data_IF_914652100762
#
_entry.id   IF_914652100762
#
_cell.length_a   1.000
_cell.length_b   1.000
_cell.length_c   1.000
_cell.angle_alpha   90.00
_cell.angle_beta   90.00
_cell.angle_gamma   90.00
#
_symmetry.space_group_name_H-M   'P 1'
#
loop_
_entity.id
_entity.type
_entity.pdbx_description
1 polymer ?
#
# COMPACT_ATOMS: atom_id res chain seq x y z
N UNK A 1 -5.82 15.85 1.94
CA UNK A 1 -6.35 14.44 2.08
C UNK A 1 -7.35 14.32 0.67
N UNK A 2 -7.93 13.83 0.24
CA UNK A 2 -8.67 13.65 -0.81
C UNK A 2 -9.19 15.10 -1.05
N UNK A 3 -10.35 15.81 0.03
CA UNK A 3 -9.81 17.21 0.34
C UNK A 3 -9.39 18.37 -0.34
N UNK A 4 -8.03 17.90 0.02
CA UNK A 4 -7.18 18.98 -0.28
C UNK A 4 -6.63 19.17 -1.34
N UNK A 5 -7.16 17.71 -2.34
CA UNK A 5 -6.64 17.27 -4.15
C UNK A 5 -7.28 17.72 -4.67
N UNK A 6 -8.62 18.10 -4.18
CA UNK A 6 -10.22 18.01 -5.29
C UNK A 6 -9.69 19.55 -5.55
N UNK A 7 -10.20 20.03 -6.92
CA UNK A 7 -10.35 21.35 -6.64
C UNK A 7 -11.94 21.56 -7.00
N UNK A 8 -12.26 22.06 -5.57
CA UNK A 8 -13.61 22.02 -5.40
C UNK A 8 -13.97 24.09 -4.50
N UNK A 9 -15.09 24.66 -4.86
CA UNK A 9 -15.21 25.45 -4.38
C UNK A 9 -16.29 25.72 -3.24
N UNK A 10 -17.34 24.51 -3.58
CA UNK A 10 -18.54 24.30 -2.75
C UNK A 10 -18.51 22.39 -2.57
N UNK A 11 -19.64 22.31 -1.27
CA UNK A 11 -19.61 20.63 -1.25
C UNK A 11 -19.92 19.82 -2.54
N UNK A 12 -20.72 20.22 -3.24
CA UNK A 12 -21.07 19.64 -4.50
C UNK A 12 -19.83 19.58 -5.69
N UNK A 13 -18.88 19.96 -5.43
CA UNK A 13 -17.64 19.94 -6.16
C UNK A 13 -16.97 18.65 -6.10
N UNK A 14 -17.26 18.32 -4.72
CA UNK A 14 -16.26 16.92 -4.27
C UNK A 14 -16.53 15.85 -4.39
N UNK A 15 -15.84 14.82 -4.36
CA UNK A 15 -16.00 13.57 -4.76
C UNK A 15 -17.03 12.72 -3.93
N UNK A 16 -18.01 11.82 -4.49
CA UNK A 16 -18.95 10.84 -3.48
C UNK A 16 -18.25 9.78 -3.38
N UNK A 17 -18.20 9.46 -2.25
CA UNK A 17 -17.09 8.73 -1.61
C UNK A 17 -18.48 7.47 -0.68
N UNK A 18 -17.98 6.32 -1.22
CA UNK A 18 -18.51 5.45 -0.28
C UNK A 18 -17.25 4.38 0.19
N UNK A 19 -17.02 4.07 1.33
CA UNK A 19 -16.48 3.23 2.45
C UNK A 19 -16.54 2.21 2.85
N UNK A 20 -16.52 0.64 2.29
CA UNK A 20 -16.81 -0.66 2.77
C UNK A 20 -15.14 -0.68 3.32
N UNK A 21 -15.75 -0.90 4.94
CA UNK A 21 -14.61 -1.24 5.65
C UNK A 21 -14.96 -2.42 6.94
N UNK A 22 -14.63 -3.37 5.84
CA UNK A 22 -14.51 -5.06 6.84
C UNK A 22 -13.49 -5.14 7.40
N UNK A 23 -13.31 -5.80 8.86
CA UNK A 23 -12.09 -6.05 9.79
C UNK A 23 -11.96 -7.45 9.67
N UNK A 24 -13.33 -8.27 8.94
CA UNK A 24 -13.33 -9.59 9.67
C UNK A 24 -12.16 -10.42 8.02
N UNK A 25 -11.87 -9.50 7.23
CA UNK A 25 -11.22 -9.81 5.81
C UNK A 25 -10.14 -10.86 6.12
N UNK A 26 -9.86 -11.85 5.86
CA UNK A 26 -8.51 -12.68 5.90
C UNK A 26 -7.22 -11.88 5.79
N UNK A 27 -6.23 -12.23 6.68
CA UNK A 27 -4.72 -11.82 6.81
C UNK A 27 -4.51 -12.02 5.51
N UNK A 28 -4.27 -10.88 4.49
CA UNK A 28 -3.45 -11.22 3.53
C UNK A 28 -1.90 -11.75 3.59
N UNK A 29 -1.14 -10.92 4.30
CA UNK A 29 -0.16 -11.39 4.56
C UNK A 29 0.34 -12.44 4.78
N UNK A 30 -0.68 -13.29 5.58
CA UNK A 30 -0.66 -14.73 6.17
C UNK A 30 -0.76 -15.92 5.10
N UNK A 31 -1.85 -15.23 4.35
CA UNK A 31 -2.16 -15.71 2.89
C UNK A 31 -1.12 -16.03 2.11
N UNK A 32 -0.90 -14.97 1.22
CA UNK A 32 0.55 -14.84 0.76
C UNK A 32 1.52 -15.17 1.18
N UNK A 33 1.72 -15.69 2.47
CA UNK A 33 3.01 -16.25 2.89
C UNK A 33 2.66 -18.09 2.94
N UNK A 34 1.28 -18.17 2.74
CA UNK A 34 1.23 -19.70 3.02
C UNK A 34 0.90 -19.97 4.65
N UNK A 35 0.95 -19.26 5.37
CA UNK A 35 0.55 -19.37 7.37
C UNK A 35 -0.88 -19.75 7.08
N UNK A 36 -1.71 -19.29 6.15
CA UNK A 36 -3.20 -19.42 6.61
C UNK A 36 -3.55 -19.69 5.03
N UNK A 37 -4.69 -20.50 5.15
CA UNK A 37 -5.42 -20.91 3.80
C UNK A 37 -6.78 -20.11 3.41
N UNK A 38 -7.37 -19.11 4.27
CA UNK A 38 -7.91 -18.30 3.98
C UNK A 38 -7.91 -17.15 3.06
N UNK A 39 -8.67 -17.80 1.80
CA UNK A 39 -8.57 -16.69 0.74
C UNK A 39 -9.01 -15.44 1.01
N UNK A 40 -8.44 -14.48 1.26
CA UNK A 40 -8.90 -13.10 1.24
C UNK A 40 -10.16 -12.53 0.13
N UNK A 41 -9.56 -13.15 -1.15
CA UNK A 41 -10.26 -12.57 -2.45
C UNK A 41 -12.10 -12.41 -2.61
N UNK A 42 -12.47 -13.68 -1.98
CA UNK A 42 -13.95 -13.81 -2.42
C UNK A 42 -14.80 -13.06 -1.10
N UNK A 43 -14.14 -12.47 -0.33
CA UNK A 43 -14.44 -11.12 0.74
C UNK A 43 -14.90 -9.84 -0.22
N UNK A 44 -13.10 -9.48 -1.15
CA UNK A 44 -12.94 -8.38 -1.47
C UNK A 44 -13.55 -8.26 -2.35
N UNK A 45 -14.06 -9.10 -3.24
CA UNK A 45 -14.52 -9.69 -4.08
C UNK A 45 -16.20 -9.00 -4.41
N UNK A 46 -16.91 -9.52 -2.63
CA UNK A 46 -18.40 -9.54 -2.51
C UNK A 46 -18.06 -7.88 -2.23
N UNK A 47 -17.19 -7.49 -1.53
CA UNK A 47 -17.08 -5.88 -1.25
C UNK A 47 -17.11 -4.97 -2.56
N UNK A 48 -16.08 -5.42 -3.54
CA UNK A 48 -16.21 -5.18 -5.29
C UNK A 48 -17.83 -4.67 -5.36
N UNK A 49 -18.42 -5.93 -5.68
CA UNK A 49 -20.27 -5.65 -5.97
C UNK A 49 -20.98 -5.42 -4.78
N UNK A 50 -20.60 -5.12 -3.79
CA UNK A 50 -21.52 -4.63 -3.00
C UNK A 50 -21.24 -3.18 -3.68
N UNK A 51 -20.09 -2.37 -3.27
CA UNK A 51 -19.53 -0.90 -3.89
C UNK A 51 -20.26 -0.13 -5.48
N UNK A 52 -20.06 -1.60 -6.44
CA UNK A 52 -20.77 -1.38 -7.72
C UNK A 52 -22.20 -0.88 -7.37
N UNK A 53 -22.72 -2.11 -7.04
CA UNK A 53 -24.06 -1.89 -6.44
C UNK A 53 -24.79 -1.00 -5.99
N UNK A 54 -24.17 -0.32 -4.94
CA UNK A 54 -24.23 1.05 -4.55
C UNK A 54 -23.80 2.06 -5.59
N UNK A 55 -23.56 1.93 -6.54
CA UNK A 55 -23.51 3.14 -7.36
C UNK A 55 -22.10 3.57 -7.62
N UNK A 56 -20.73 2.92 -6.94
CA UNK A 56 -19.62 2.98 -7.07
C UNK A 56 -19.16 2.94 -9.08
N UNK A 57 -18.74 4.24 -9.63
CA UNK A 57 -17.93 3.72 -10.95
C UNK A 57 -16.24 3.43 -11.04
N UNK A 58 -15.74 3.48 -9.61
CA UNK A 58 -14.37 3.65 -10.02
C UNK A 58 -14.12 2.58 -8.26
N UNK A 59 -13.33 1.60 -8.40
CA UNK A 59 -12.91 1.37 -6.89
C UNK A 59 -11.34 1.76 -6.52
N UNK A 60 -10.99 1.54 -5.45
CA UNK A 60 -9.64 1.85 -4.70
C UNK A 60 -9.84 0.95 -3.67
N UNK A 61 -8.19 0.20 -3.65
CA UNK A 61 -7.95 -0.99 -2.23
C UNK A 61 -7.14 -0.19 -1.37
N UNK A 62 -7.21 0.30 -0.49
CA UNK A 62 -6.75 1.13 0.61
C UNK A 62 -5.53 -0.21 1.16
N UNK A 63 -5.17 -0.86 0.28
CA UNK A 63 -4.32 -2.19 1.25
C UNK A 63 -2.86 -2.06 0.54
N UNK A 64 -1.90 -2.03 0.64
CA UNK A 64 -1.07 -2.49 -0.07
C UNK A 64 -0.78 -3.77 -0.85
N UNK A 65 -1.03 -4.92 0.36
CA UNK A 65 -0.88 -6.18 0.05
C UNK A 65 -1.54 -6.69 -0.68
N UNK A 66 -2.91 -6.13 -0.22
CA UNK A 66 -3.99 -6.40 -1.12
C UNK A 66 -3.94 -6.38 -2.36
N UNK A 67 -3.27 -5.72 -2.95
CA UNK A 67 -3.09 -5.55 -4.22
C UNK A 67 -2.27 -6.83 -4.53
N UNK A 68 -1.43 -8.02 -4.49
CA UNK A 68 -1.59 -9.20 -4.76
C UNK A 68 -3.05 -9.73 -5.45
N UNK A 69 -4.07 -9.17 -5.17
CA UNK A 69 -5.65 -9.77 -5.92
C UNK A 69 -6.05 -8.76 -7.25
N UNK A 70 -5.18 -7.81 -7.09
CA UNK A 70 -5.74 -6.73 -7.90
C UNK A 70 -5.95 -7.57 -9.32
N UNK A 71 -5.11 -8.15 -10.16
CA UNK A 71 -5.59 -8.97 -11.57
C UNK A 71 -7.17 -9.88 -11.25
N UNK A 72 -6.90 -10.53 -10.50
CA UNK A 72 -8.14 -11.12 -9.96
C UNK A 72 -9.75 -10.65 -10.02
N UNK A 73 -9.77 -9.52 -9.16
CA UNK A 73 -10.11 -7.90 -8.41
C UNK A 73 -10.78 -7.70 -9.99
N UNK A 74 -9.61 -6.83 -10.49
CA UNK A 74 -10.17 -5.84 -12.24
C UNK A 74 -10.42 -6.80 -13.18
N UNK A 75 -10.61 -8.06 -12.93
CA UNK A 75 -11.04 -9.25 -14.19
C UNK A 75 -12.96 -9.38 -13.40
N UNK A 76 -12.98 -9.47 -12.25
CA UNK A 76 -14.14 -9.84 -11.55
C UNK A 76 -15.34 -8.72 -11.50
N UNK A 77 -14.82 -7.56 -11.63
CA UNK A 77 -15.45 -6.51 -10.96
C UNK A 77 -15.71 -5.36 -12.47
N UNK A 78 -17.23 -5.16 -12.80
CA UNK A 78 -17.11 -4.15 -13.91
C UNK A 78 -17.22 -2.92 -14.10
N UNK A 79 -16.23 -2.28 -12.83
CA UNK A 79 -15.73 -1.25 -13.33
C UNK A 79 -14.33 -1.33 -12.61
N UNK A 80 -13.78 -0.16 -13.10
CA UNK A 80 -11.86 0.36 -12.64
C UNK A 80 -11.83 -0.29 -11.16
N UNK A 81 -10.49 -1.35 -11.23
CA UNK A 81 -10.21 -0.91 -10.06
C UNK A 81 -8.57 -0.17 -10.08
N UNK A 82 -8.53 0.96 -9.18
CA UNK A 82 -7.27 1.75 -9.14
C UNK A 82 -6.25 1.08 -8.68
N UNK A 83 -5.04 0.68 -9.52
CA UNK A 83 -3.53 0.50 -9.12
C UNK A 83 -2.51 0.96 -8.67
N UNK A 84 -2.99 1.07 -6.87
CA UNK A 84 -1.99 2.20 -6.18
C UNK A 84 -0.67 1.79 -6.36
N UNK A 85 -0.04 0.54 -6.64
CA UNK A 85 1.70 0.61 -6.97
C UNK A 85 1.58 1.28 -8.10
N UNK A 86 1.15 0.90 -8.98
CA UNK A 86 1.42 1.14 -10.69
C UNK A 86 1.69 2.77 -10.71
N UNK A 87 0.06 3.42 -9.85
CA UNK A 87 0.06 4.90 -9.73
C UNK A 87 1.37 5.27 -8.60
N UNK A 88 1.73 4.96 -8.10
CA UNK A 88 2.89 5.54 -7.02
C UNK A 88 4.61 5.27 -7.60
N UNK A 89 4.32 4.43 -8.54
CA UNK A 89 5.34 4.09 -9.23
C UNK A 89 6.18 4.99 -10.04
N UNK A 90 4.34 5.12 -10.76
CA UNK A 90 4.37 6.21 -12.08
C UNK A 90 4.98 8.16 -11.61
N UNK A 91 4.21 8.21 -10.48
CA UNK A 91 4.47 9.59 -9.56
C UNK A 91 5.70 9.59 -9.07
N UNK A 92 6.43 9.01 -8.92
CA UNK A 92 7.84 8.66 -8.27
C UNK A 92 8.56 8.95 -9.22
N UNK A 93 8.65 8.30 -10.78
CA UNK A 93 9.21 8.28 -11.92
C UNK A 93 8.79 9.88 -12.46
N UNK A 94 8.09 10.31 -12.37
CA UNK A 94 7.25 11.91 -12.73
C UNK A 94 8.34 12.78 -11.66
N UNK A 95 8.37 12.09 -10.12
CA UNK A 95 8.92 13.33 -9.45
C UNK A 95 10.61 13.35 -9.68
N UNK A 96 11.21 12.32 -10.70
CA UNK A 96 12.30 12.25 -11.00
C UNK A 96 13.24 10.85 -10.00
N UNK A 97 12.50 10.19 -9.53
CA UNK A 97 13.14 8.71 -8.58
C UNK A 97 13.74 8.02 -10.12
N UNK A 98 14.80 7.73 -9.31
CA UNK A 98 15.98 6.53 -10.34
C UNK A 98 16.01 5.61 -9.63
N UNK A 99 15.21 5.30 -8.09
CA UNK A 99 15.30 4.21 -7.47
C UNK A 99 14.66 4.15 -6.09
N UNK A 100 13.44 3.33 -6.21
CA UNK A 100 13.05 3.50 -4.61
C UNK A 100 12.69 2.46 -4.01
N UNK A 101 13.13 2.64 -3.01
CA UNK A 101 13.25 2.29 -2.01
C UNK A 101 11.37 1.20 -1.39
N UNK A 102 11.17 0.27 -1.25
CA UNK A 102 9.92 -0.36 -0.81
C UNK A 102 10.37 -0.48 0.72
N UNK A 103 9.09 0.27 1.41
CA UNK A 103 8.88 -0.27 2.77
C UNK A 103 7.97 -0.83 3.00
N UNK A 104 7.67 -2.18 3.19
CA UNK A 104 6.43 -2.97 3.38
C UNK A 104 6.43 -3.75 4.26
N UNK A 105 5.35 -4.59 4.22
CA UNK A 105 5.09 -6.12 4.57
C UNK A 105 5.36 -7.38 3.71
N UNK A 106 6.38 -8.48 4.58
CA UNK A 106 6.69 -9.36 3.74
C UNK A 106 5.78 -9.95 2.61
N UNK A 107 4.21 -9.71 2.67
CA UNK A 107 3.76 -10.34 1.60
C UNK A 107 3.71 -9.53 1.00
N UNK A 108 3.97 -7.74 1.03
CA UNK A 108 3.90 -7.57 -0.33
C UNK A 108 5.11 -7.69 -0.78
N UNK A 109 6.08 -7.98 -0.53
CA UNK A 109 7.43 -7.65 -1.11
C UNK A 109 7.41 -9.18 -1.71
N UNK A 110 7.36 -9.94 -1.29
CA UNK A 110 6.66 -11.78 -1.86
C UNK A 110 5.78 -11.06 -3.01
N UNK A 111 4.92 -10.42 -3.14
CA UNK A 111 3.82 -10.42 -3.80
C UNK A 111 4.40 -9.56 -5.28
N UNK A 112 5.59 -8.69 -5.12
CA UNK A 112 6.18 -8.04 -6.05
C UNK A 112 5.61 -6.79 -6.63
N UNK A 113 4.66 -6.57 -6.04
CA UNK A 113 3.86 -5.68 -6.28
C UNK A 113 4.49 -4.40 -7.00
N UNK A 114 5.14 -3.86 -5.84
CA UNK A 114 5.55 -2.45 -6.07
C UNK A 114 7.02 -2.57 -7.70
N UNK A 115 7.75 -4.19 -7.06
CA UNK A 115 8.85 -4.38 -8.20
C UNK A 115 8.29 -4.46 -9.46
N UNK A 116 7.34 -4.99 -9.60
CA UNK A 116 6.91 -4.87 -11.12
C UNK A 116 6.33 -3.64 -11.63
N UNK A 117 5.58 -2.82 -10.39
CA UNK A 117 5.32 -1.49 -11.10
C UNK A 117 6.56 -0.47 -11.40
N UNK A 118 7.79 -0.33 -10.69
CA UNK A 118 8.80 0.17 -11.03
C UNK A 118 9.49 -0.48 -11.84
N UNK A 119 9.62 -1.85 -12.81
CA UNK A 119 10.18 -2.34 -13.66
C UNK A 119 8.97 -2.02 -14.51
N UNK A 120 7.93 -1.59 -14.96
CA UNK A 120 7.02 -1.36 -15.57
C UNK A 120 7.12 0.70 -16.45
N UNK A 121 7.74 1.33 -15.40
CA UNK A 121 7.86 2.49 -15.47
C UNK A 121 9.66 2.83 -16.02
N UNK A 122 10.75 1.98 -15.60
CA UNK A 122 12.12 1.43 -15.61
C UNK A 122 12.45 2.43 -14.73
N UNK A 123 12.14 2.44 -13.38
CA UNK A 123 12.93 2.77 -12.32
C UNK A 123 13.91 2.01 -11.89
N UNK A 124 14.78 1.54 -10.88
CA UNK A 124 15.44 0.95 -10.21
C UNK A 124 14.39 0.65 -8.84
N UNK A 125 14.76 -0.31 -7.97
CA UNK A 125 14.26 -0.66 -6.67
C UNK A 125 15.12 -0.97 -5.63
N UNK A 126 14.94 -1.20 -4.63
CA UNK A 126 15.39 -1.61 -3.80
C UNK A 126 14.32 -2.20 -2.49
N UNK A 127 14.87 -3.50 -1.62
CA UNK A 127 13.89 -3.94 -0.45
C UNK A 127 15.01 -3.63 0.59
N UNK A 128 14.61 -3.45 2.22
CA UNK A 128 15.83 -3.56 3.41
C UNK A 128 16.27 -4.70 3.35
N UNK A 129 17.55 -5.20 3.61
CA UNK A 129 18.41 -6.17 3.93
C UNK A 129 17.44 -7.00 4.64
N UNK A 130 17.71 -8.26 5.18
CA UNK A 130 16.18 -8.99 6.18
C UNK A 130 16.60 -8.81 7.72
N UNK A 131 17.47 -8.23 7.74
CA UNK A 131 17.86 -7.46 9.57
C UNK A 131 16.50 -6.18 9.64
N UNK A 132 16.71 -5.37 8.52
CA UNK A 132 16.29 -4.54 8.42
C UNK A 132 14.64 -4.21 8.39
N UNK A 133 14.50 -5.42 7.23
CA UNK A 133 13.14 -5.87 7.30
C UNK A 133 12.08 -6.52 8.08
N UNK A 134 12.69 -7.21 9.04
CA UNK A 134 12.37 -7.30 10.16
C UNK A 134 11.86 -6.00 11.58
N UNK A 135 12.93 -5.42 11.28
CA UNK A 135 12.54 -4.09 11.49
C UNK A 135 11.31 -3.53 11.31
N UNK A 136 11.22 -3.65 9.87
CA UNK A 136 9.83 -2.78 9.39
C UNK A 136 8.46 -3.82 10.02
N UNK A 137 8.48 -4.79 9.79
CA UNK A 137 7.51 -5.76 10.43
C UNK A 137 7.26 -5.90 11.95
N UNK A 138 8.46 -6.01 12.46
CA UNK A 138 8.12 -5.52 13.71
C UNK A 138 7.63 -3.98 13.97
N UNK A 139 7.77 -2.56 13.75
CA UNK A 139 7.61 -1.46 13.73
C UNK A 139 5.34 -1.50 13.21
N UNK A 140 5.60 -2.28 11.95
CA UNK A 140 4.09 -2.50 11.63
C UNK A 140 2.88 -3.48 12.44
N UNK A 141 3.52 -4.34 13.07
CA UNK A 141 2.57 -5.41 13.66
C UNK A 141 2.99 -5.35 15.25
N UNK A 142 4.13 -4.97 15.35
CA UNK A 142 4.34 -4.90 17.08
C UNK A 142 3.74 -3.59 17.53
N UNK A 143 4.38 -2.34 16.45
CA UNK A 143 4.01 -1.27 17.19
C UNK A 143 2.73 -0.66 16.91
N UNK A 144 2.46 0.14 15.64
CA UNK A 144 1.57 0.80 15.04
C UNK A 144 -0.16 -0.27 15.09
N UNK A 145 -0.07 -1.52 14.58
CA UNK A 145 -1.23 -2.70 14.62
C UNK A 145 -1.64 -2.82 16.35
N UNK A 146 -1.14 -2.84 17.20
CA UNK A 146 -1.30 -2.82 18.67
C UNK A 146 -1.55 -0.96 19.04
N UNK A 147 -1.00 -0.21 18.40
CA UNK A 147 -2.00 1.14 18.99
C UNK A 147 -1.17 2.09 19.70
N UNK A 148 0.61 1.27 19.58
CA UNK A 148 1.91 1.94 19.48
C UNK A 148 2.51 2.98 18.90
N UNK A 149 3.16 3.74 19.86
CA UNK A 149 3.89 4.42 18.57
C UNK A 149 4.66 3.93 17.92
N UNK A 150 5.51 4.15 16.62
CA UNK A 150 5.96 3.76 15.42
C UNK A 150 7.76 3.32 16.23
N UNK A 151 8.20 2.39 16.32
CA UNK A 151 9.85 2.44 16.51
C UNK A 151 11.03 3.40 15.79
N UNK A 152 10.84 4.33 15.83
CA UNK A 152 11.86 5.23 14.76
C UNK A 152 13.06 5.14 15.06
N UNK A 153 13.94 3.95 16.23
CA UNK A 153 14.84 3.70 15.72
C UNK A 153 15.00 2.51 14.75
N UNK A 154 14.09 1.65 14.82
CA UNK A 154 13.94 0.44 13.41
C UNK A 154 13.60 1.18 12.28
N UNK A 155 12.44 1.48 12.26
CA UNK A 155 12.25 2.47 11.19
C UNK A 155 13.52 3.36 10.22
N UNK A 156 13.71 4.48 10.94
CA UNK A 156 15.48 4.92 10.64
C UNK A 156 16.26 4.35 10.20
N UNK A 157 16.60 2.85 10.83
CA UNK A 157 17.86 2.54 9.93
C UNK A 157 17.29 1.43 9.07
N UNK A 158 15.94 1.13 8.99
CA UNK A 158 15.60 0.56 7.69
C UNK A 158 15.59 1.54 6.25
N UNK A 159 15.49 2.89 6.56
CA UNK A 159 15.47 4.30 5.96
C UNK A 159 17.36 4.39 5.31
N UNK A 160 17.82 4.29 6.10
CA UNK A 160 19.28 4.08 6.19
C UNK A 160 20.10 3.11 5.25
N UNK A 161 19.49 2.17 5.45
CA UNK A 161 19.65 0.95 4.68
C UNK A 161 19.00 0.99 3.58
N UNK A 162 18.12 1.95 2.77
CA UNK A 162 17.72 1.87 1.43
C UNK A 162 18.27 3.05 0.99
N UNK A 163 18.94 4.22 1.58
CA UNK A 163 19.59 5.23 1.13
C UNK A 163 21.45 4.23 0.57
N UNK A 164 21.74 3.71 1.68
CA UNK A 164 23.17 2.89 1.24
C UNK A 164 22.99 2.28 0.10
N UNK A 165 21.97 1.42 -0.24
CA UNK A 165 21.56 1.00 -1.02
C UNK A 165 21.23 1.85 -2.69
N UNK A 166 21.35 3.08 -2.64
CA UNK A 166 21.15 4.12 -3.58
C UNK A 166 19.72 4.44 -3.86
N UNK A 167 19.15 4.30 -2.76
CA UNK A 167 17.46 4.68 -3.44
C UNK A 167 17.37 6.14 -2.85
N UNK A 168 16.58 7.00 -3.98
CA UNK A 168 16.89 8.37 -3.64
C UNK A 168 15.23 8.58 -3.21
N UNK A 169 14.51 7.80 -3.36
CA UNK A 169 13.28 7.81 -3.02
C UNK A 169 12.18 6.29 -1.59
N UNK A 170 11.47 6.54 -1.01
CA UNK A 170 10.99 5.35 -0.63
C UNK A 170 9.40 5.77 -0.44
N UNK A 171 8.91 4.65 -0.93
CA UNK A 171 7.32 4.56 -0.06
C UNK A 171 7.15 3.51 0.89
N UNK A 172 6.15 4.25 1.32
CA UNK A 172 5.68 3.65 2.71
C UNK A 172 4.28 2.54 2.03
N UNK A 173 4.98 1.58 1.74
CA UNK A 173 4.54 0.19 1.20
C UNK A 173 3.40 -0.71 2.14
N UNK A 174 3.09 0.02 3.16
CA UNK A 174 1.64 -0.43 4.49
C UNK A 174 1.04 1.02 4.64
N UNK A 175 -0.31 0.46 5.18
CA UNK A 175 -0.93 1.80 5.45
C UNK A 175 -0.94 2.19 6.64
N UNK A 176 -0.09 1.13 7.70
CA UNK A 176 0.30 1.60 9.10
C UNK A 176 1.55 2.32 8.58
N UNK A 177 2.71 2.02 7.90
CA UNK A 177 3.73 3.14 7.93
C UNK A 177 3.05 4.77 7.35
N UNK A 178 2.27 4.89 6.73
CA UNK A 178 2.06 6.10 6.69
C UNK A 178 1.50 6.96 7.80
N UNK A 179 0.79 6.65 9.24
CA UNK A 179 0.93 6.81 10.22
C UNK A 179 2.37 7.68 10.87
N UNK A 180 3.76 7.05 10.49
CA UNK A 180 4.68 7.03 10.76
C UNK A 180 4.79 8.74 10.06
N UNK A 181 4.52 9.17 8.99
CA UNK A 181 5.15 10.04 7.97
C UNK A 181 3.90 10.99 8.86
N UNK A 182 2.63 10.81 9.27
CA UNK A 182 1.95 11.87 9.47
C UNK A 182 2.39 12.32 11.12
N UNK A 183 3.01 11.18 12.16
CA UNK A 183 2.99 11.81 13.45
C UNK A 183 4.71 12.28 13.52
N UNK A 184 5.89 11.60 12.98
CA UNK A 184 6.77 12.52 12.93
C UNK A 184 7.56 13.07 11.55
N UNK A 185 6.29 13.68 11.04
CA UNK A 185 6.46 14.94 10.12
C UNK A 185 7.60 14.77 9.26
N UNK A 186 7.63 13.59 8.71
CA UNK A 186 8.45 12.93 7.46
C UNK A 186 8.16 13.94 6.10
N UNK A 187 9.85 14.35 5.90
CA UNK A 187 9.58 14.87 4.27
C UNK A 187 9.14 13.91 3.28
#
# INVERSE_FOLDING_TARGET
MLTDHTPATCDQDHLDIVISSRASTPDRTAFILGQSKEDPFAVMEQDGFSLVNYGATVLAIACNTAHYFYDRLAQALPVPVLNMPQLTAADAKAAGCTKLGILATDGTLLAETYQLACQRVGIGWAQPTPEHQQGIMSVIYDDIKQGRRANMVKFSAAVADLKTQGCDMAVLGCTELSLVKRDEHLD
#
